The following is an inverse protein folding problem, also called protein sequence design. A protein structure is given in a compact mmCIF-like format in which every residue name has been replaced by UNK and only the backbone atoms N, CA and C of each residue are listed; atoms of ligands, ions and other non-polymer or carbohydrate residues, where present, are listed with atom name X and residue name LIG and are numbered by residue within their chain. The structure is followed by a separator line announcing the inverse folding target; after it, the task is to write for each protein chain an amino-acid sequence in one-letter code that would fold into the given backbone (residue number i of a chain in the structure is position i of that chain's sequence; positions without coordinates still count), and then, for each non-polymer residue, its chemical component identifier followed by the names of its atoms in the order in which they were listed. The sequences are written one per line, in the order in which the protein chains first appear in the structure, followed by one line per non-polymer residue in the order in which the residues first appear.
data_IF_965664258986
#
_entry.id   IF_965664258986
#
_cell.length_a   1.000
_cell.length_b   1.000
_cell.length_c   1.000
_cell.angle_alpha   90.00
_cell.angle_beta   90.00
_cell.angle_gamma   90.00
#
_symmetry.space_group_name_H-M   'P 1'
#
loop_
_entity.id
_entity.type
_entity.pdbx_description
1 polymer ?
#
# COMPACT_ATOMS: atom_id res chain seq x y z
N UNK A 1 16.60 -22.23 35.34
CA UNK A 1 15.06 -21.05 34.90
C UNK A 1 15.52 -20.08 35.38
N UNK A 2 16.07 -18.29 34.34
CA UNK A 2 15.79 -17.15 34.49
C UNK A 2 14.66 -16.37 34.38
N UNK A 3 13.96 -15.86 35.29
CA UNK A 3 12.89 -15.23 35.39
C UNK A 3 13.05 -13.65 35.19
N UNK A 4 12.59 -12.81 34.03
CA UNK A 4 13.35 -11.52 34.58
C UNK A 4 12.46 -10.26 34.43
N UNK A 5 11.55 -9.70 36.26
CA UNK A 5 10.88 -8.99 35.95
C UNK A 5 11.31 -7.58 36.07
N UNK A 6 10.55 -6.82 34.74
CA UNK A 6 10.77 -5.21 35.24
C UNK A 6 9.60 -4.59 35.29
N UNK A 7 9.67 -3.29 36.46
CA UNK A 7 8.91 -2.86 36.94
C UNK A 7 8.85 -1.34 36.21
N UNK A 8 9.62 -1.20 35.71
CA UNK A 8 10.09 0.37 35.58
C UNK A 8 9.53 1.07 33.72
N UNK A 9 8.91 0.10 33.54
CA UNK A 9 8.11 1.03 32.23
C UNK A 9 6.15 0.81 32.42
N UNK A 10 5.61 1.96 31.87
CA UNK A 10 4.25 1.86 31.96
C UNK A 10 3.58 0.86 31.09
N UNK A 11 3.75 -0.19 30.88
CA UNK A 11 3.43 -1.40 30.57
C UNK A 11 4.05 -2.27 30.57
N UNK A 12 4.38 -3.49 31.74
CA UNK A 12 5.41 -4.07 32.21
C UNK A 12 5.16 -5.65 31.68
N UNK A 13 6.34 -6.34 30.87
CA UNK A 13 6.53 -7.46 30.73
C UNK A 13 7.21 -8.01 31.04
N UNK A 14 6.93 -10.03 31.16
CA UNK A 14 7.56 -10.85 31.81
C UNK A 14 7.67 -12.02 30.88
N UNK A 15 8.86 -12.05 31.09
CA UNK A 15 9.49 -13.49 29.91
C UNK A 15 10.30 -14.17 30.55
N UNK A 16 9.48 -15.56 30.22
CA UNK A 16 10.41 -16.94 30.82
C UNK A 16 11.24 -17.49 30.26
N UNK A 17 12.25 -17.80 30.21
CA UNK A 17 12.67 -18.90 28.80
C UNK A 17 12.67 -20.26 30.31
N UNK A 18 11.79 -21.36 29.73
CA UNK A 18 11.94 -22.59 30.18
C UNK A 18 12.55 -23.80 29.37
N UNK A 19 13.23 -24.79 29.16
CA UNK A 19 13.25 -25.75 28.49
C UNK A 19 12.25 -26.50 28.12
N UNK A 20 11.73 -27.48 26.89
CA UNK A 20 10.24 -27.98 26.60
C UNK A 20 9.84 -28.93 27.91
N UNK A 21 9.01 -28.84 28.05
CA UNK A 21 7.80 -29.45 28.61
C UNK A 21 7.35 -29.26 30.29
N UNK A 22 7.47 -27.61 30.41
CA UNK A 22 6.90 -26.72 31.72
C UNK A 22 5.70 -26.37 31.34
N UNK A 23 4.37 -25.76 31.93
CA UNK A 23 3.05 -25.66 31.56
C UNK A 23 3.91 -24.10 31.66
N UNK A 24 3.10 -23.15 30.83
CA UNK A 24 3.77 -21.87 31.09
C UNK A 24 2.31 -21.19 32.02
N UNK A 25 2.48 -20.60 33.09
CA UNK A 25 1.51 -19.79 33.62
C UNK A 25 0.99 -18.18 33.25
N UNK A 26 -0.28 -17.88 33.47
CA UNK A 26 -0.18 -16.59 32.73
C UNK A 26 0.04 -15.66 33.80
N UNK A 27 1.00 -14.97 32.83
CA UNK A 27 1.88 -13.94 34.03
C UNK A 27 0.43 -12.73 34.73
N UNK A 28 -0.64 -12.81 34.20
CA UNK A 28 -1.64 -11.56 35.01
C UNK A 28 -2.00 -12.06 36.40
N UNK A 29 -1.50 -13.21 36.96
CA UNK A 29 -1.81 -13.61 38.34
C UNK A 29 -0.39 -12.79 39.40
N UNK A 30 0.60 -12.77 38.89
CA UNK A 30 1.85 -12.23 39.94
C UNK A 30 1.39 -10.61 39.77
N UNK A 31 0.92 -9.89 39.29
CA UNK A 31 0.47 -8.31 39.83
C UNK A 31 -0.68 -8.24 40.57
N UNK A 32 -1.41 -9.45 40.39
CA UNK A 32 -2.66 -9.41 41.59
C UNK A 32 -2.71 -9.80 43.11
N UNK A 33 -1.19 -10.66 43.03
CA UNK A 33 -1.00 -10.83 44.43
C UNK A 33 0.25 -10.73 45.63
N UNK A 34 0.74 -9.62 44.53
CA UNK A 34 2.14 -8.70 45.17
C UNK A 34 3.38 -9.90 45.61
N UNK A 35 4.41 -9.25 45.40
CA UNK A 35 5.97 -9.58 44.84
C UNK A 35 6.01 -10.78 45.63
N UNK A 36 5.75 -10.34 47.10
CA UNK A 36 5.85 -11.50 47.96
C UNK A 36 5.24 -12.75 48.25
N UNK A 37 4.24 -12.63 47.98
CA UNK A 37 3.17 -13.74 47.63
C UNK A 37 3.63 -14.96 46.20
N UNK A 38 3.97 -13.99 45.39
CA UNK A 38 4.70 -14.73 43.95
C UNK A 38 5.66 -15.58 44.18
N UNK A 39 6.89 -14.87 44.78
CA UNK A 39 7.82 -15.41 45.57
C UNK A 39 7.68 -16.61 45.84
N UNK A 40 6.81 -16.30 47.18
CA UNK A 40 6.80 -17.64 48.20
C UNK A 40 5.76 -18.65 47.02
N UNK A 41 5.12 -18.86 46.15
CA UNK A 41 4.58 -19.24 45.24
C UNK A 41 5.87 -20.33 44.32
N UNK A 42 6.59 -19.73 43.91
CA UNK A 42 8.10 -19.95 43.09
C UNK A 42 9.19 -20.58 44.07
N UNK A 43 9.29 -19.84 45.01
CA UNK A 43 10.18 -20.70 46.15
C UNK A 43 10.17 -21.75 46.76
N UNK A 44 9.07 -22.90 46.59
CA UNK A 44 8.59 -24.01 47.25
C UNK A 44 9.73 -24.93 46.27
N UNK A 45 11.12 -24.29 45.60
CA UNK A 45 12.05 -25.30 45.07
C UNK A 45 13.27 -24.56 44.59
N UNK A 46 14.69 -23.83 45.37
CA UNK A 46 15.62 -23.14 44.99
C UNK A 46 16.79 -23.26 46.25
N UNK A 47 17.53 -24.34 45.63
CA UNK A 47 18.60 -24.66 46.37
C UNK A 47 19.77 -24.35 44.90
N UNK A 48 19.46 -23.89 44.35
CA UNK A 48 20.40 -23.49 42.60
C UNK A 48 19.93 -22.04 42.05
N UNK A 49 18.75 -21.48 42.75
CA UNK A 49 17.88 -20.31 41.61
C UNK A 49 18.41 -19.44 42.58
N UNK A 50 18.78 -18.05 41.97
CA UNK A 50 19.21 -16.70 42.38
C UNK A 50 18.42 -15.89 41.82
N UNK A 51 17.77 -14.71 42.73
CA UNK A 51 16.58 -14.27 42.13
C UNK A 51 18.02 -12.75 41.70
N UNK A 52 17.44 -12.26 40.41
CA UNK A 52 18.44 -10.81 40.06
C UNK A 52 17.49 -9.84 39.83
N UNK A 53 17.60 -8.95 40.56
CA UNK A 53 16.46 -7.34 40.69
C UNK A 53 17.41 -6.90 39.50
N UNK A 54 16.67 -6.17 38.33
CA UNK A 54 16.88 -5.09 37.54
C UNK A 54 16.36 -3.93 37.62
N UNK A 55 17.47 -3.18 38.64
CA UNK A 55 17.19 -1.77 39.21
C UNK A 55 17.03 -0.59 38.38
N UNK A 56 17.91 -0.84 36.49
CA UNK A 56 17.85 0.22 35.96
C UNK A 56 18.26 -0.75 34.87
N UNK A 57 17.35 -0.37 33.85
CA UNK A 57 17.36 -0.38 32.46
C UNK A 57 18.00 0.62 31.68
N UNK A 58 19.07 0.96 30.82
CA UNK A 58 18.87 2.16 29.95
C UNK A 58 18.98 1.45 28.65
N UNK A 59 18.08 1.89 27.84
CA UNK A 59 18.55 1.71 25.60
C UNK A 59 20.24 1.78 25.90
N UNK A 60 20.41 0.59 25.00
CA UNK A 60 21.71 0.69 24.73
C UNK A 60 22.24 1.66 23.66
N UNK A 61 21.03 2.40 22.92
CA UNK A 61 21.73 3.61 22.82
C UNK A 61 22.63 4.59 23.67
N UNK A 62 22.04 4.71 24.84
CA UNK A 62 22.34 5.59 26.05
C UNK A 62 24.05 5.32 26.32
N UNK A 63 23.92 3.20 26.53
CA UNK A 63 25.51 2.94 26.73
C UNK A 63 26.47 3.52 25.83
N UNK A 64 26.39 3.82 24.61
CA UNK A 64 27.43 3.99 23.45
C UNK A 64 27.76 5.63 23.60
N UNK A 65 28.55 6.01 23.29
CA UNK A 65 29.04 7.44 22.83
C UNK A 65 28.08 7.81 21.75
N UNK A 66 28.23 9.07 21.46
CA UNK A 66 27.61 9.63 20.64
C UNK A 66 28.41 9.59 19.22
N UNK A 67 29.31 9.19 18.89
CA UNK A 67 29.77 9.09 17.82
C UNK A 67 29.43 7.41 17.39
N UNK A 68 29.53 6.77 18.25
CA UNK A 68 28.94 5.38 18.09
C UNK A 68 27.08 5.04 18.39
N UNK A 69 26.57 5.80 18.75
CA UNK A 69 25.40 5.99 18.62
C UNK A 69 24.80 6.61 17.14
N UNK A 70 25.47 7.81 16.60
CA UNK A 70 25.51 8.62 15.37
C UNK A 70 25.56 7.26 14.63
N UNK A 71 26.83 6.34 14.79
CA UNK A 71 27.03 5.69 13.34
C UNK A 71 25.96 4.02 13.77
N UNK A 72 25.72 3.67 14.61
CA UNK A 72 24.72 2.81 15.03
C UNK A 72 23.44 3.27 14.07
N UNK A 73 22.96 4.33 14.40
CA UNK A 73 21.64 4.94 13.94
C UNK A 73 21.60 5.09 12.05
N UNK A 74 22.76 5.89 11.88
CA UNK A 74 22.93 5.44 10.68
C UNK A 74 23.06 4.04 10.15
N UNK A 75 23.96 3.04 10.44
CA UNK A 75 23.64 1.83 10.36
C UNK A 75 22.31 1.46 10.44
N UNK A 76 21.17 1.66 10.97
CA UNK A 76 19.99 0.95 11.14
C UNK A 76 19.12 1.26 9.84
N UNK A 77 19.20 3.01 10.50
CA UNK A 77 18.56 3.59 9.07
C UNK A 77 18.81 3.19 8.07
N UNK A 78 19.89 2.38 7.37
CA UNK A 78 20.30 2.04 6.02
C UNK A 78 19.59 1.02 6.06
N UNK A 79 19.94 0.00 6.50
CA UNK A 79 19.66 -1.55 6.81
C UNK A 79 17.92 -1.57 7.32
N UNK A 80 17.15 -0.86 7.46
CA UNK A 80 15.62 -0.67 7.89
C UNK A 80 15.16 0.03 6.34
N UNK A 81 15.65 0.84 5.53
CA UNK A 81 14.98 1.12 4.13
C UNK A 81 14.84 0.40 2.96
N UNK A 82 14.15 0.51 2.61
CA UNK A 82 13.27 0.14 1.14
C UNK A 82 13.13 1.27 0.32
N UNK A 83 13.32 1.57 -1.24
CA UNK A 83 12.87 2.43 -2.01
C UNK A 83 12.20 1.73 -3.07
N UNK A 84 10.61 2.25 -3.73
CA UNK A 84 10.65 2.28 -4.95
C UNK A 84 11.15 2.23 -6.03
N UNK A 85 11.27 1.93 -7.11
CA UNK A 85 11.50 2.62 -8.40
C UNK A 85 10.69 4.06 -8.31
N UNK A 86 11.59 4.41 -9.38
CA UNK A 86 10.96 6.46 -9.14
C UNK A 86 10.23 6.26 -10.34
N UNK A 87 8.96 7.31 -9.92
CA UNK A 87 8.17 7.67 -11.35
C UNK A 87 8.09 8.80 -11.92
N UNK A 88 7.95 9.26 -13.00
CA UNK A 88 8.02 10.71 -13.74
C UNK A 88 9.59 10.81 -14.51
N UNK A 89 10.51 11.77 -14.67
CA UNK A 89 11.25 12.33 -15.18
C UNK A 89 12.63 11.50 -14.69
N UNK A 90 13.62 10.91 -15.34
CA UNK A 90 14.55 10.04 -14.81
C UNK A 90 15.32 11.30 -14.85
N UNK A 91 15.39 12.23 -13.81
CA UNK A 91 16.52 12.99 -13.35
C UNK A 91 17.36 12.34 -11.91
N UNK A 92 18.23 13.43 -11.61
CA UNK A 92 18.73 13.20 -10.43
C UNK A 92 18.07 13.49 -9.00
N UNK A 93 17.85 12.64 -7.86
CA UNK A 93 17.45 12.78 -6.69
C UNK A 93 17.45 14.12 -6.32
N UNK A 94 16.54 15.53 -6.30
CA UNK A 94 17.19 16.58 -5.44
C UNK A 94 16.21 16.87 -4.17
N UNK A 95 15.93 15.59 -3.70
CA UNK A 95 15.31 15.77 -2.42
C UNK A 95 15.16 14.69 -1.75
N UNK A 96 15.50 14.00 -0.36
CA UNK A 96 15.17 12.32 -0.23
C UNK A 96 14.72 12.70 1.20
N UNK A 97 13.52 11.89 1.37
CA UNK A 97 13.08 12.04 2.61
C UNK A 97 13.15 10.97 3.91
N UNK A 98 14.34 9.96 3.22
CA UNK A 98 14.92 9.34 4.19
C UNK A 98 15.97 10.19 5.45
N UNK A 99 16.09 11.20 5.14
CA UNK A 99 17.23 11.93 6.24
C UNK A 99 16.61 12.18 7.01
N UNK A 100 15.55 12.13 7.45
CA UNK A 100 14.68 12.91 8.66
C UNK A 100 14.28 10.95 9.78
N UNK A 101 15.38 10.44 9.96
CA UNK A 101 15.86 9.52 10.58
C UNK A 101 14.17 8.26 10.52
N UNK A 102 13.76 7.75 11.44
CA UNK A 102 12.70 6.95 11.69
C UNK A 102 11.61 7.15 12.31
N UNK A 103 11.22 8.45 11.86
CA UNK A 103 9.70 9.23 12.42
C UNK A 103 8.86 8.83 11.66
N UNK A 104 7.56 8.90 12.27
CA UNK A 104 5.97 8.46 11.83
C UNK A 104 5.61 9.83 11.03
N UNK A 105 5.52 9.70 9.75
CA UNK A 105 4.67 11.01 9.65
C UNK A 105 3.16 11.17 10.01
N UNK A 106 3.41 12.14 10.33
CA UNK A 106 2.05 12.95 10.60
C UNK A 106 0.66 13.19 9.62
N UNK A 107 1.47 14.42 8.68
CA UNK A 107 0.84 14.85 7.56
C UNK A 107 1.44 14.99 6.70
N UNK A 108 1.15 15.48 5.24
CA UNK A 108 1.41 15.57 3.83
C UNK A 108 0.53 16.65 3.79
N UNK A 109 1.57 17.64 3.22
CA UNK A 109 0.59 18.84 2.48
C UNK A 109 1.10 18.97 1.17
N UNK A 110 0.26 19.19 0.21
CA UNK A 110 0.28 18.98 -1.27
C UNK A 110 -0.13 20.20 -1.99
N UNK A 111 0.66 20.84 -2.62
CA UNK A 111 0.51 21.68 -3.69
C UNK A 111 0.31 21.13 -4.51
N UNK A 112 -0.88 21.60 -5.48
CA UNK A 112 -1.61 21.16 -6.63
C UNK A 112 -1.88 22.17 -7.58
N UNK A 113 -2.36 21.80 -8.75
CA UNK A 113 -3.02 22.75 -9.68
C UNK A 113 -4.07 21.52 -10.18
N UNK A 114 -5.00 21.63 -11.43
CA UNK A 114 -5.73 21.24 -12.06
C UNK A 114 -4.94 20.44 -13.19
N UNK A 115 -3.70 20.48 -13.11
CA UNK A 115 -2.42 19.73 -14.37
C UNK A 115 -1.45 19.07 -13.91
N UNK A 116 -1.15 19.02 -12.60
CA UNK A 116 0.00 18.76 -12.02
C UNK A 116 0.31 18.57 -10.33
N UNK A 117 0.47 18.07 -9.86
CA UNK A 117 1.60 17.67 -8.22
C UNK A 117 2.74 19.10 -8.43
N UNK A 118 2.27 20.21 -7.70
CA UNK A 118 3.32 21.59 -7.79
C UNK A 118 4.42 21.65 -6.65
N UNK A 119 3.92 20.77 -5.64
CA UNK A 119 5.08 20.61 -4.43
C UNK A 119 4.53 19.76 -3.41
N UNK A 120 5.28 19.11 -2.52
CA UNK A 120 5.10 18.46 -1.16
C UNK A 120 5.71 18.67 0.07
N UNK A 121 4.87 18.87 1.00
CA UNK A 121 6.08 18.80 2.56
C UNK A 121 5.69 17.52 3.65
N UNK A 122 6.48 16.86 4.02
CA UNK A 122 6.09 15.54 4.93
C UNK A 122 6.27 16.17 6.65
N UNK A 123 5.47 16.51 7.44
CA UNK A 123 5.43 16.32 8.89
C UNK A 123 5.12 15.47 9.29
N UNK A 124 6.61 15.68 10.32
CA UNK A 124 6.60 14.13 11.45
C UNK A 124 6.17 14.17 12.99
N UNK A 125 6.13 13.35 13.08
CA UNK A 125 6.24 13.28 15.17
C UNK A 125 7.25 14.18 15.22
N UNK A 126 7.10 14.92 16.43
CA UNK A 126 7.80 15.53 16.74
C UNK A 126 8.27 17.33 16.34
N UNK A 127 7.62 17.34 15.29
CA UNK A 127 7.25 18.51 14.68
C UNK A 127 8.75 18.67 13.89
N UNK A 128 9.35 17.67 12.97
CA UNK A 128 10.00 18.02 12.17
C UNK A 128 9.59 18.32 10.96
N UNK A 129 9.71 19.19 10.17
CA UNK A 129 9.01 19.01 8.31
C UNK A 129 10.39 18.70 7.87
N UNK A 130 9.69 18.04 6.23
CA UNK A 130 10.53 17.75 5.04
C UNK A 130 9.87 18.99 3.95
N UNK A 131 10.51 19.32 2.61
CA UNK A 131 10.13 20.28 2.22
C UNK A 131 9.24 21.53 2.86
N UNK A 132 8.78 22.45 1.91
CA UNK A 132 8.09 22.32 0.75
C UNK A 132 9.96 22.24 0.12
N UNK A 133 9.63 22.05 -1.37
CA UNK A 133 10.82 21.74 -2.22
C UNK A 133 11.24 22.67 -3.43
N UNK A 134 10.25 23.23 -3.29
CA UNK A 134 10.10 24.45 -4.73
C UNK A 134 8.99 25.14 -4.69
N UNK A 135 7.91 25.14 -5.02
CA UNK A 135 6.54 26.27 -5.30
C UNK A 135 5.62 26.66 -4.12
N UNK A 136 5.89 25.41 -3.28
CA UNK A 136 5.44 25.68 -1.63
C UNK A 136 6.16 26.71 -1.06
N UNK A 137 7.84 26.89 -1.73
CA UNK A 137 8.20 28.30 -0.84
C UNK A 137 7.63 30.03 -1.38
N UNK A 138 7.31 30.00 -2.41
CA UNK A 138 7.25 31.00 -3.49
C UNK A 138 6.17 31.70 -2.95
N UNK A 139 4.84 30.48 -3.16
CA UNK A 139 3.82 30.99 -3.14
C UNK A 139 2.94 29.62 -2.01
N UNK A 140 2.81 30.76 -0.77
CA UNK A 140 2.06 29.73 0.40
C UNK A 140 0.56 29.68 0.29
N UNK A 141 -0.18 30.87 -0.69
CA UNK A 141 -1.74 30.86 -0.64
C UNK A 141 -2.03 30.11 -1.85
N UNK A 142 -1.35 29.40 -2.48
CA UNK A 142 -1.52 28.77 -3.47
C UNK A 142 -2.88 27.48 -3.07
N UNK A 143 -3.23 26.97 -4.05
CA UNK A 143 -3.94 26.02 -3.73
C UNK A 143 -3.34 24.81 -3.64
N UNK A 144 -3.66 24.45 -2.13
CA UNK A 144 -2.89 23.00 -1.18
C UNK A 144 -4.08 21.83 -0.46
N UNK A 145 -3.96 21.01 -0.16
CA UNK A 145 -4.88 20.38 0.92
C UNK A 145 -3.50 19.58 1.89
N UNK A 146 -3.85 19.02 2.94
CA UNK A 146 -3.43 18.50 3.74
C UNK A 146 -4.09 16.98 4.37
N UNK A 147 -3.17 15.89 4.12
CA UNK A 147 -3.72 14.81 4.27
C UNK A 147 -2.90 14.20 5.20
N UNK A 148 -4.29 14.26 7.10
CA UNK A 148 -3.57 14.08 8.34
C UNK A 148 -3.52 12.71 8.24
N UNK A 149 -2.65 11.79 9.19
CA UNK A 149 -2.96 10.50 9.99
C UNK A 149 -3.01 10.83 11.29
N UNK A 150 -4.21 9.76 11.90
CA UNK A 150 -4.35 9.79 13.35
C UNK A 150 -3.42 8.70 13.68
N UNK A 151 -3.25 9.01 14.86
CA UNK A 151 -1.24 8.22 16.06
C UNK A 151 -1.79 6.87 15.83
N UNK A 152 -0.94 6.47 14.77
CA UNK A 152 -0.68 5.04 14.99
C UNK A 152 -1.44 4.48 13.23
N UNK A 153 -1.55 5.69 12.60
CA UNK A 153 -1.70 5.23 11.22
C UNK A 153 -0.64 5.16 10.01
N UNK A 154 -0.44 4.65 9.42
CA UNK A 154 0.65 4.79 8.25
C UNK A 154 0.25 4.82 6.86
N UNK A 155 0.61 5.55 6.14
CA UNK A 155 0.74 5.09 4.35
C UNK A 155 1.42 3.92 3.97
N UNK A 156 0.77 3.07 3.57
CA UNK A 156 1.42 1.67 2.86
C UNK A 156 1.59 1.63 1.31
N UNK A 157 1.08 2.30 0.79
CA UNK A 157 1.41 2.48 -0.76
C UNK A 157 0.44 3.85 -1.04
N UNK A 158 1.67 3.82 -2.70
CA UNK A 158 0.92 4.95 -3.28
C UNK A 158 0.71 5.12 -4.51
N UNK A 159 -0.33 5.88 -4.95
CA UNK A 159 -0.38 5.92 -6.26
C UNK A 159 -0.15 7.02 -6.99
N UNK A 160 0.82 6.72 -8.41
CA UNK A 160 1.54 8.29 -8.54
C UNK A 160 0.53 9.06 -10.63
N UNK A 161 0.53 9.48 -11.12
CA UNK A 161 0.03 9.64 -12.22
C UNK A 161 1.06 10.09 -13.15
N UNK A 162 1.66 10.12 -13.91
CA UNK A 162 2.68 11.33 -14.66
C UNK A 162 2.47 11.16 -15.87
N UNK A 163 2.93 12.75 -16.78
CA UNK A 163 2.85 12.59 -18.18
C UNK A 163 4.29 12.33 -18.68
N UNK A 164 4.37 12.19 -19.63
CA UNK A 164 5.14 11.63 -20.73
C UNK A 164 6.37 13.13 -19.99
N UNK A 165 5.86 13.85 -20.22
CA UNK A 165 7.16 15.34 -20.55
C UNK A 165 7.92 15.03 -19.02
N UNK A 166 7.16 14.47 -17.84
CA UNK A 166 8.21 14.32 -16.85
C UNK A 166 7.29 14.48 -15.78
N UNK A 167 6.33 15.25 -15.71
CA UNK A 167 5.43 15.82 -14.87
C UNK A 167 4.69 15.10 -13.94
N UNK A 168 4.89 14.63 -12.15
CA UNK A 168 3.65 14.11 -11.54
C UNK A 168 2.48 14.93 -12.06
N UNK A 169 1.37 13.94 -12.37
CA UNK A 169 -0.15 14.91 -12.57
C UNK A 169 -0.60 14.45 -11.70
N UNK A 170 -0.82 13.43 -10.82
CA UNK A 170 -1.49 13.33 -9.80
C UNK A 170 -1.14 12.10 -8.61
N UNK A 171 -1.54 12.29 -7.38
CA UNK A 171 -1.13 11.52 -6.37
C UNK A 171 -1.94 10.93 -5.42
N UNK A 172 -2.22 9.67 -4.83
CA UNK A 172 -3.36 9.32 -4.09
C UNK A 172 -2.52 8.51 -3.27
N UNK A 173 -2.45 8.32 -1.72
CA UNK A 173 -2.05 7.70 -0.58
C UNK A 173 -3.22 6.92 -0.28
N UNK A 174 -2.49 5.40 0.21
CA UNK A 174 -3.39 4.66 1.16
C UNK A 174 -2.86 4.47 2.57
N UNK A 175 -4.21 4.48 3.02
CA UNK A 175 -3.67 4.02 4.96
C UNK A 175 -3.59 2.95 5.57
N UNK A 176 -2.89 2.47 6.57
CA UNK A 176 -2.94 1.21 7.09
C UNK A 176 -4.19 0.74 7.29
N UNK A 177 -5.49 1.65 7.78
CA UNK A 177 -6.93 1.33 7.73
C UNK A 177 -7.58 0.96 6.62
N UNK A 178 -7.05 0.81 5.58
CA UNK A 178 -7.53 1.30 4.19
C UNK A 178 -8.31 2.26 3.27
N UNK A 179 -7.85 3.79 4.29
CA UNK A 179 -8.44 4.43 3.53
C UNK A 179 -7.64 5.36 3.12
N UNK A 180 -8.14 5.70 1.51
CA UNK A 180 -8.16 6.57 0.64
C UNK A 180 -8.07 8.24 0.88
N UNK A 181 -6.73 9.02 0.64
CA UNK A 181 -6.69 10.36 0.15
C UNK A 181 -7.48 10.27 -0.70
N UNK A 182 -8.15 11.80 -1.10
CA UNK A 182 -8.62 11.94 -2.66
C UNK A 182 -7.17 12.34 -3.41
N UNK A 183 -7.75 11.62 -4.90
CA UNK A 183 -6.79 11.81 -5.44
C UNK A 183 -6.25 13.35 -6.28
N UNK A 184 -4.79 13.88 -5.91
CA UNK A 184 -4.52 15.20 -5.83
C UNK A 184 -4.05 15.68 -7.05
N UNK A 185 -4.48 17.31 -8.06
CA UNK A 185 -3.80 16.94 -8.92
C UNK A 185 -4.62 16.87 -9.78
N UNK A 186 -5.49 15.91 -10.00
CA UNK A 186 -6.51 15.33 -10.89
C UNK A 186 -8.06 15.41 -11.09
N UNK A 187 -8.43 16.79 -11.25
CA UNK A 187 -9.59 17.91 -10.57
C UNK A 187 -10.35 17.70 -11.87
N UNK A 188 -9.74 17.31 -13.28
CA UNK A 188 -11.02 17.55 -14.09
C UNK A 188 -11.22 16.68 -14.64
N UNK A 189 -12.29 16.84 -16.15
CA UNK A 189 -12.84 15.64 -17.00
C UNK A 189 -11.06 16.36 -18.14
N UNK A 190 -10.66 16.92 -18.34
CA UNK A 190 -9.38 17.50 -19.15
C UNK A 190 -8.27 17.53 -18.71
N UNK A 191 -8.21 16.63 -17.44
CA UNK A 191 -6.89 16.45 -16.68
C UNK A 191 -6.30 14.94 -17.88
N UNK A 192 -4.83 15.14 -18.63
CA UNK A 192 -4.76 13.56 -19.65
C UNK A 192 -3.88 13.57 -18.49
N UNK A 193 -3.91 12.45 -17.89
CA UNK A 193 -2.52 11.95 -17.66
C UNK A 193 -2.12 10.73 -19.09
N UNK A 194 -0.93 11.70 -19.53
CA UNK A 194 -0.59 10.46 -20.22
C UNK A 194 0.24 9.22 -20.24
N UNK A 195 0.81 8.79 -19.39
CA UNK A 195 1.18 7.51 -18.67
C UNK A 195 -0.04 6.78 -18.03
N UNK A 196 0.53 5.53 -17.94
CA UNK A 196 -0.36 4.66 -17.00
C UNK A 196 0.06 5.30 -15.37
N UNK A 197 -1.12 4.85 -14.23
CA UNK A 197 -1.03 4.33 -13.13
C UNK A 197 0.30 3.97 -13.00
N UNK A 198 1.04 4.34 -11.92
CA UNK A 198 2.31 3.31 -10.96
C UNK A 198 1.37 3.02 -9.57
N UNK A 199 1.48 2.12 -9.09
CA UNK A 199 1.63 1.57 -8.13
C UNK A 199 2.98 1.53 -7.22
N UNK A 200 3.27 2.49 -6.11
CA UNK A 200 4.37 2.02 -5.20
C UNK A 200 3.49 1.67 -4.19
N UNK A 201 4.18 0.37 -4.03
CA UNK A 201 3.30 -0.36 -2.68
C UNK A 201 4.82 -0.81 -1.67
N UNK A 202 4.19 -0.18 -0.46
CA UNK A 202 5.20 -0.23 0.81
C UNK A 202 5.57 -2.06 1.11
N UNK A 203 3.98 -3.09 0.62
CA UNK A 203 3.99 -4.27 0.53
C UNK A 203 4.14 -4.78 1.91
N UNK A 204 3.19 -4.47 2.99
CA UNK A 204 3.25 -4.33 4.04
C UNK A 204 3.96 -3.71 4.79
N UNK A 205 4.92 -2.68 4.33
CA UNK A 205 5.79 -1.89 5.12
C UNK A 205 5.48 -0.47 5.37
N UNK A 206 5.76 0.45 5.89
CA UNK A 206 5.10 1.88 6.28
C UNK A 206 6.52 2.89 5.29
N UNK A 207 5.24 3.60 4.67
CA UNK A 207 6.29 4.94 4.11
C UNK A 207 7.00 6.02 5.47
N UNK A 208 8.01 5.84 5.36
CA UNK A 208 8.85 6.77 5.72
C UNK A 208 9.42 7.84 5.34
N UNK A 209 8.93 8.04 3.74
CA UNK A 209 9.29 9.67 2.91
C UNK A 209 8.80 9.53 1.79
N UNK A 210 9.36 10.54 0.88
CA UNK A 210 9.11 10.79 -0.11
C UNK A 210 10.39 11.41 -0.63
N UNK A 211 10.95 10.68 -1.75
CA UNK A 211 12.19 11.27 -2.70
C UNK A 211 12.22 11.43 -4.05
N UNK A 212 12.76 12.71 -4.52
CA UNK A 212 11.87 12.99 -6.35
C UNK A 212 13.31 14.01 -6.74
N UNK A 213 12.58 14.65 -7.84
CA UNK A 213 13.38 15.89 -8.30
C UNK A 213 12.34 16.48 -8.61
N UNK A 214 12.48 18.16 -9.21
CA UNK A 214 11.49 18.82 -9.26
C UNK A 214 12.44 20.02 -10.04
N UNK A 215 11.62 20.91 -10.61
CA UNK A 215 11.64 22.18 -11.19
C UNK A 215 10.96 23.03 -10.02
N UNK A 216 11.23 24.80 -10.59
CA UNK A 216 10.85 25.66 -10.37
C UNK A 216 8.72 25.73 -10.66
N UNK A 217 8.93 24.91 -11.25
CA UNK A 217 7.18 24.42 -11.86
C UNK A 217 6.47 23.62 -10.80
N UNK A 218 7.24 22.09 -10.79
CA UNK A 218 6.59 21.34 -10.00
C UNK A 218 7.20 20.25 -10.01
N UNK A 219 6.45 18.98 -9.35
CA UNK A 219 7.79 17.87 -9.37
C UNK A 219 7.68 17.20 -10.51
N UNK A 220 8.69 16.65 -10.99
CA UNK A 220 9.42 15.57 -12.02
C UNK A 220 9.45 14.31 -11.94
N UNK A 221 9.65 14.02 -10.36
CA UNK A 221 9.94 12.79 -10.10
C UNK A 221 9.74 12.23 -8.71
N UNK A 222 8.89 11.06 -8.46
CA UNK A 222 9.12 10.72 -6.84
C UNK A 222 8.74 9.03 -6.86
N UNK A 223 9.57 8.95 -5.61
CA UNK A 223 10.23 7.82 -5.36
C UNK A 223 9.46 7.97 -3.97
N UNK A 224 8.55 6.63 -3.35
CA UNK A 224 8.40 5.99 -1.77
C UNK A 224 10.06 5.68 -1.46
N UNK A 225 9.85 5.63 -0.01
CA UNK A 225 10.69 5.11 0.68
C UNK A 225 10.16 4.86 2.15
N UNK A 226 10.19 3.30 2.03
CA UNK A 226 9.51 2.93 3.05
C UNK A 226 10.47 2.39 4.10
N UNK A 227 10.01 2.51 5.50
CA UNK A 227 10.80 1.72 6.55
C UNK A 227 10.14 0.11 6.51
N UNK A 228 11.31 -0.47 7.29
CA UNK A 228 11.15 -2.30 7.46
C UNK A 228 10.81 -2.70 8.41
N UNK A 229 11.10 -2.13 9.66
CA UNK A 229 10.43 -2.21 10.70
C UNK A 229 9.36 -2.41 11.30
N UNK A 230 8.89 -1.45 10.53
CA UNK A 230 6.99 -1.18 10.87
C UNK A 230 6.31 -2.42 9.75
N UNK A 231 5.94 -3.11 10.40
CA UNK A 231 5.23 -4.46 9.15
C UNK A 231 3.76 -4.28 9.77
N UNK A 232 2.77 -3.95 8.65
CA UNK A 232 1.58 -3.63 8.87
C UNK A 232 1.04 -5.42 8.61
N UNK A 233 0.27 -5.92 9.11
CA UNK A 233 -0.18 -7.36 9.31
C UNK A 233 -1.27 -6.81 8.34
N UNK A 234 -1.62 -8.50 7.90
CA UNK A 234 -2.77 -8.51 6.70
C UNK A 234 -2.30 -7.82 5.63
N UNK A 235 -1.82 -7.11 4.61
CA UNK A 235 -1.66 -6.27 3.66
C UNK A 235 -0.90 -7.70 2.97
N UNK A 236 -1.23 -7.76 1.60
CA UNK A 236 -0.81 -9.01 0.75
C UNK A 236 0.52 -7.98 0.60
N UNK A 237 1.86 -8.88 -0.37
CA UNK A 237 2.38 -8.84 -1.48
C UNK A 237 2.02 -8.50 -2.57
N UNK A 238 2.12 -7.48 -3.42
CA UNK A 238 1.53 -6.45 -4.66
C UNK A 238 2.85 -6.86 -5.45
N UNK A 239 2.19 -6.59 -7.44
CA UNK A 239 2.89 -6.64 -8.37
C UNK A 239 1.96 -6.04 -9.54
N UNK A 240 2.46 -5.61 -10.01
CA UNK A 240 1.21 -4.78 -11.21
C UNK A 240 1.58 -4.62 -12.78
N UNK A 241 0.90 -4.74 -13.48
CA UNK A 241 0.90 -4.81 -15.08
C UNK A 241 -0.34 -4.37 -15.55
N UNK A 242 0.50 -3.31 -16.35
CA UNK A 242 -0.32 -1.93 -17.11
C UNK A 242 -0.37 -2.45 -18.56
N UNK A 243 -1.59 -1.39 -19.17
CA UNK A 243 -1.82 -1.64 -20.79
C UNK A 243 -3.12 -0.46 -20.57
N UNK A 244 -2.74 -0.01 -21.89
CA UNK A 244 -3.69 1.20 -22.66
C UNK A 244 -3.35 1.99 -23.22
N UNK A 245 -4.41 3.02 -23.02
CA UNK A 245 -4.15 4.59 -23.49
C UNK A 245 -3.41 5.66 -23.08
N UNK A 246 -3.11 6.78 -23.38
CA UNK A 246 -2.90 8.23 -22.35
C UNK A 246 -4.19 9.06 -22.11
N UNK A 247 -5.13 8.77 -22.09
CA UNK A 247 -6.40 9.61 -22.10
C UNK A 247 -7.53 8.79 -21.27
N UNK A 248 -8.32 9.54 -20.99
CA UNK A 248 -9.59 9.11 -19.97
C UNK A 248 -9.68 9.67 -18.24
N UNK A 249 -10.71 9.18 -17.38
CA UNK A 249 -10.24 9.60 -16.41
C UNK A 249 -9.97 8.70 -15.39
N UNK A 250 -9.40 9.52 -14.60
CA UNK A 250 -8.82 8.00 -13.49
C UNK A 250 -9.46 7.65 -12.51
N UNK A 251 -9.51 6.17 -12.33
CA UNK A 251 -10.51 5.42 -11.14
C UNK A 251 -9.07 4.31 -10.40
N UNK A 252 -9.93 4.16 -9.09
CA UNK A 252 -9.14 3.02 -8.27
C UNK A 252 -9.97 2.49 -7.68
N UNK A 253 -9.98 1.14 -7.86
CA UNK A 253 -10.75 0.39 -7.46
C UNK A 253 -11.04 -0.12 -5.81
N UNK A 254 -9.37 0.04 -5.06
CA UNK A 254 -9.12 -0.26 -4.16
C UNK A 254 -10.13 0.24 -2.85
N UNK A 255 -10.93 1.41 -3.29
CA UNK A 255 -11.74 1.87 -2.77
C UNK A 255 -13.01 1.17 -2.38
N UNK A 256 -13.12 0.24 -3.28
CA UNK A 256 -14.61 -0.61 -3.16
C UNK A 256 -14.14 -2.12 -2.73
N UNK A 257 -12.83 -2.30 -1.76
CA UNK A 257 -12.46 -3.36 -0.73
C UNK A 257 -12.81 -3.27 0.28
N UNK A 258 -13.66 -4.02 1.17
CA UNK A 258 -14.11 -3.69 2.06
C UNK A 258 -12.69 -4.01 3.16
N UNK A 259 -12.04 -5.65 2.84
CA UNK A 259 -11.14 -5.83 3.92
C UNK A 259 -10.23 -6.39 2.02
N UNK A 260 -8.54 -5.46 1.61
CA UNK A 260 -7.58 -5.96 0.72
C UNK A 260 -6.71 -7.23 1.19
N UNK A 261 -7.15 -7.97 2.46
CA UNK A 261 -6.57 -9.00 2.61
C UNK A 261 -7.43 -10.01 2.12
N UNK A 262 -8.62 -10.14 2.70
CA UNK A 262 -9.74 -11.25 1.87
C UNK A 262 -10.32 -11.05 1.11
N UNK A 263 -10.30 -9.89 -0.15
CA UNK A 263 -10.98 -8.87 -0.81
C UNK A 263 -10.63 -10.25 -2.32
N UNK A 264 -11.54 -10.14 -3.34
CA UNK A 264 -11.51 -11.22 -4.50
C UNK A 264 -12.37 -10.68 -5.45
N UNK A 265 -12.15 -10.68 -6.81
CA UNK A 265 -13.53 -10.31 -7.63
C UNK A 265 -14.02 -11.26 -7.86
N UNK A 266 -15.58 -11.53 -7.64
CA UNK A 266 -16.34 -12.07 -7.89
C UNK A 266 -17.17 -12.03 -9.58
N UNK A 267 -17.42 -11.19 -9.85
CA UNK A 267 -17.84 -10.76 -11.20
C UNK A 267 -17.18 -9.62 -11.82
N UNK A 268 -17.68 -9.70 -13.15
CA UNK A 268 -16.97 -8.79 -14.19
C UNK A 268 -17.91 -8.60 -15.01
N UNK A 269 -18.47 -7.08 -15.61
CA UNK A 269 -19.55 -7.18 -16.44
C UNK A 269 -19.10 -5.94 -17.02
N UNK A 270 -19.23 -6.12 -18.70
CA UNK A 270 -18.95 -5.27 -19.45
C UNK A 270 -19.36 -5.49 -20.89
N UNK A 271 -19.40 -4.23 -21.65
CA UNK A 271 -20.38 -4.58 -23.44
C UNK A 271 -19.11 -5.59 -24.01
N UNK A 272 -20.10 -6.36 -24.52
CA UNK A 272 -19.15 -7.30 -25.97
C UNK A 272 -19.80 -7.07 -27.03
N UNK A 273 -19.18 -7.27 -28.65
CA UNK A 273 -19.50 -7.25 -29.90
C UNK A 273 -19.85 -5.81 -30.21
N UNK A 274 -19.26 -4.45 -29.34
CA UNK A 274 -19.68 -2.86 -29.64
C UNK A 274 -19.09 -2.71 -30.94
N UNK A 275 -18.74 -1.82 -31.51
CA UNK A 275 -18.00 -1.05 -32.36
C UNK A 275 -17.03 -0.34 -31.96
N UNK A 276 -17.02 -0.10 -30.60
CA UNK A 276 -15.78 0.53 -29.96
C UNK A 276 -15.49 -0.51 -28.88
N UNK A 277 -14.60 0.18 -28.12
CA UNK A 277 -13.69 -0.67 -26.86
C UNK A 277 -14.64 -1.57 -26.10
N UNK A 278 -13.63 -1.89 -24.57
CA UNK A 278 -14.16 -2.61 -23.67
C UNK A 278 -15.19 -1.02 -23.19
N UNK A 279 -16.47 -1.46 -22.79
CA UNK A 279 -17.87 -0.25 -22.47
C UNK A 279 -18.60 -0.52 -21.04
N UNK A 280 -18.88 0.41 -20.75
CA UNK A 280 -19.81 -0.39 -19.09
C UNK A 280 -18.77 -1.34 -18.35
N UNK A 281 -18.14 -1.03 -18.20
CA UNK A 281 -16.82 -1.95 -17.58
C UNK A 281 -17.40 -1.71 -15.88
N UNK A 282 -17.60 -2.71 -15.26
CA UNK A 282 -18.05 -3.01 -13.90
C UNK A 282 -17.62 -4.14 -13.13
N UNK A 283 -16.87 -3.69 -12.17
CA UNK A 283 -16.28 -4.82 -10.96
C UNK A 283 -16.91 -4.95 -9.88
N UNK A 284 -17.31 -6.32 -9.84
CA UNK A 284 -17.73 -6.76 -8.20
C UNK A 284 -16.85 -7.63 -7.40
N UNK A 285 -16.91 -6.88 -6.31
CA UNK A 285 -15.50 -7.55 -5.48
C UNK A 285 -16.14 -8.14 -4.16
N UNK A 286 -16.31 -9.31 -4.01
CA UNK A 286 -16.51 -9.49 -2.42
C UNK A 286 -14.62 -9.25 -1.67
N UNK A 287 -15.50 -9.57 0.04
CA UNK A 287 -14.34 -9.42 1.16
C UNK A 287 -15.01 -9.89 2.16
N UNK A 288 -14.25 -10.41 3.08
CA UNK A 288 -14.44 -10.55 4.38
C UNK A 288 -14.23 -9.12 5.37
N UNK A 289 -15.03 -8.88 5.79
CA UNK A 289 -14.54 -7.55 7.02
C UNK A 289 -15.12 -7.74 8.07
N UNK A 290 -14.47 -8.32 9.80
CA UNK A 290 -15.16 -8.65 10.56
C UNK A 290 -15.30 -10.26 9.85
N UNK A 291 -16.40 -10.16 10.61
CA UNK A 291 -17.31 -12.07 10.10
C UNK A 291 -18.21 -11.69 9.36
N UNK A 292 -18.24 -10.55 8.53
CA UNK A 292 -19.54 -10.09 7.36
C UNK A 292 -18.78 -10.12 5.73
N UNK A 293 -19.43 -10.93 5.19
CA UNK A 293 -19.37 -11.41 3.71
C UNK A 293 -19.65 -9.78 3.17
N UNK A 294 -18.81 -8.83 2.41
CA UNK A 294 -19.49 -7.72 2.16
C UNK A 294 -19.47 -7.91 0.46
N UNK A 295 -20.11 -7.49 0.04
CA UNK A 295 -20.34 -7.43 -2.04
C UNK A 295 -20.15 -6.11 -1.94
N UNK A 296 -19.57 -5.28 -2.71
CA UNK A 296 -19.32 -4.14 -3.59
C UNK A 296 -19.01 -4.00 -5.00
N UNK A 297 -20.05 -3.39 -5.94
CA UNK A 297 -19.85 -3.22 -7.30
C UNK A 297 -19.39 -1.30 -7.69
N UNK A 298 -18.45 -1.66 -8.27
CA UNK A 298 -17.28 -0.32 -9.18
C UNK A 298 -18.78 0.23 -9.54
N UNK A 299 -18.57 1.41 -9.87
CA UNK A 299 -19.19 2.46 -10.92
C UNK A 299 -19.46 1.87 -12.54
N UNK A 300 -20.32 2.13 -13.16
CA UNK A 300 -19.94 1.58 -14.31
C UNK A 300 -19.13 2.17 -15.49
N UNK A 301 -18.37 2.38 -15.77
CA UNK A 301 -17.27 3.17 -16.82
C UNK A 301 -16.99 2.62 -18.47
N UNK A 302 -17.53 4.00 -18.98
CA UNK A 302 -18.10 3.94 -20.85
C UNK A 302 -19.15 3.94 -20.72
N UNK A 303 -19.92 4.00 -22.21
CA UNK A 303 -20.80 3.92 -22.60
C UNK A 303 -21.32 2.88 -22.96
N UNK A 304 -23.14 3.45 -23.80
CA UNK A 304 -23.93 2.56 -23.53
C UNK A 304 -24.01 1.78 -24.70
N UNK A 305 -23.08 1.43 -25.61
CA UNK A 305 -23.09 0.70 -26.61
C UNK A 305 -22.71 -1.11 -26.65
N UNK A 306 -23.50 -2.16 -27.59
CA UNK A 306 -23.22 -3.06 -27.29
C UNK A 306 -23.76 -4.30 -26.30
N UNK A 307 -23.57 -5.31 -26.42
CA UNK A 307 -24.27 -6.56 -25.78
C UNK A 307 -23.86 -6.78 -24.15
N UNK A 308 -24.73 -5.92 -22.85
CA UNK A 308 -23.57 -6.33 -21.69
C UNK A 308 -23.63 -8.23 -21.64
N UNK A 309 -22.19 -8.70 -21.60
CA UNK A 309 -22.18 -9.56 -21.02
C UNK A 309 -21.58 -9.54 -19.53
N UNK A 310 -21.67 -10.71 -18.58
CA UNK A 310 -21.55 -10.48 -17.07
C UNK A 310 -20.13 -12.34 -17.01
N UNK A 311 -19.06 -12.07 -16.62
CA UNK A 311 -18.30 -13.01 -15.88
C UNK A 311 -18.43 -13.41 -14.63
N UNK A 312 -18.74 -14.19 -13.92
CA UNK A 312 -19.51 -14.69 -12.96
C UNK A 312 -17.80 -15.88 -12.16
N UNK A 313 -17.43 -15.50 -11.15
CA UNK A 313 -16.30 -16.44 -10.45
C UNK A 313 -16.94 -17.19 -9.06
N UNK A 314 -16.91 -18.42 -9.20
CA UNK A 314 -16.97 -19.19 -8.53
C UNK A 314 -16.28 -19.50 -6.77
N UNK A 315 -16.59 -19.61 -5.77
CA UNK A 315 -15.56 -19.25 -4.48
C UNK A 315 -13.69 -19.39 -4.96
N UNK A 316 -13.88 -20.34 -5.79
CA UNK A 316 -12.26 -21.07 -5.61
C UNK A 316 -11.45 -20.84 -6.95
N UNK A 317 -12.72 -20.27 -8.14
CA UNK A 317 -12.22 -19.55 -9.52
C UNK A 317 -11.39 -18.04 -9.18
N UNK A 318 -10.07 -17.78 -9.72
CA UNK A 318 -9.44 -16.69 -9.68
C UNK A 318 -9.02 -16.73 -10.69
N UNK A 319 -8.89 -15.24 -11.25
CA UNK A 319 -8.26 -14.76 -12.38
C UNK A 319 -6.46 -15.01 -12.20
N UNK A 320 -5.99 -15.90 -13.39
CA UNK A 320 -4.84 -16.10 -13.07
C UNK A 320 -3.90 -15.69 -14.52
N UNK A 321 -4.64 -15.16 -15.52
CA UNK A 321 -3.91 -14.59 -16.61
C UNK A 321 -5.07 -13.45 -17.23
N UNK A 322 -5.08 -12.40 -17.85
CA UNK A 322 -5.45 -11.37 -19.18
C UNK A 322 -4.91 -11.19 -20.44
N UNK A 323 -5.36 -11.29 -21.26
CA UNK A 323 -5.10 -10.91 -22.44
C UNK A 323 -6.26 -9.58 -23.38
N UNK A 324 -5.99 -9.62 -24.34
CA UNK A 324 -6.89 -8.19 -25.29
C UNK A 324 -5.91 -7.66 -26.68
N UNK A 325 -6.09 -6.81 -26.71
CA UNK A 325 -5.95 -6.14 -27.68
C UNK A 325 -6.62 -4.41 -27.56
N UNK A 326 -5.45 -3.50 -27.60
CA UNK A 326 -5.68 -1.85 -27.55
C UNK A 326 -5.27 -1.25 -28.92
N UNK A 327 -5.70 0.12 -29.11
CA UNK A 327 -4.65 1.05 -30.07
C UNK A 327 -4.97 2.32 -29.18
N UNK A 328 -4.80 3.21 -29.92
CA UNK A 328 -4.00 4.75 -29.98
C UNK A 328 -5.49 5.23 -28.66
N UNK A 329 -6.64 4.63 -29.40
CA UNK A 329 -7.68 5.25 -28.99
C UNK A 329 -8.23 4.76 -26.94
N UNK A 330 -7.83 3.05 -26.80
CA UNK A 330 -7.81 2.34 -25.73
C UNK A 330 -7.96 0.92 -25.65
N UNK A 331 -8.08 0.51 -25.03
CA UNK A 331 -8.58 -1.16 -25.09
C UNK A 331 -9.94 -1.26 -25.45
N UNK A 332 -9.52 -2.37 -26.55
CA UNK A 332 -10.28 -2.50 -27.62
C UNK A 332 -11.01 -3.99 -27.00
N UNK A 333 -10.02 -4.86 -26.56
CA UNK A 333 -10.87 -6.28 -26.29
C UNK A 333 -10.37 -6.70 -25.06
N UNK A 334 -10.77 -7.56 -24.14
CA UNK A 334 -10.33 -7.84 -22.60
C UNK A 334 -10.45 -9.28 -22.60
N UNK A 335 -9.75 -10.30 -22.39
CA UNK A 335 -10.51 -11.58 -21.79
C UNK A 335 -9.67 -12.34 -20.47
N UNK A 336 -10.66 -12.60 -19.63
CA UNK A 336 -9.69 -12.60 -18.31
C UNK A 336 -9.71 -14.54 -17.89
N UNK A 337 -8.88 -15.16 -18.04
CA UNK A 337 -8.14 -16.42 -17.73
C UNK A 337 -8.20 -16.62 -16.72
N UNK A 338 -8.66 -17.86 -15.85
CA UNK A 338 -8.95 -18.69 -14.73
C UNK A 338 -8.09 -19.65 -14.73
N UNK A 339 -7.91 -20.12 -13.28
CA UNK A 339 -7.89 -21.36 -12.99
C UNK A 339 -8.30 -22.86 -13.84
N UNK A 340 -9.96 -22.16 -13.85
CA UNK A 340 -11.12 -23.10 -14.32
C UNK A 340 -10.67 -23.21 -16.01
N UNK A 341 -11.52 -22.34 -16.02
CA UNK A 341 -11.36 -22.01 -17.70
C UNK A 341 -10.97 -20.70 -17.90
N UNK A 342 -10.96 -20.38 -19.52
CA UNK A 342 -11.48 -18.84 -20.35
C UNK A 342 -12.23 -18.78 -20.17
N UNK A 343 -12.61 -16.67 -19.84
CA UNK A 343 -14.00 -16.88 -20.52
C UNK A 343 -14.24 -15.64 -21.54
N UNK A 344 -15.26 -15.39 -22.34
CA UNK A 344 -15.40 -15.00 -23.13
C UNK A 344 -14.83 -13.52 -23.25
N UNK A 345 -14.46 -12.79 -24.46
CA UNK A 345 -13.94 -11.80 -24.13
C UNK A 345 -14.95 -10.47 -24.35
N UNK A 346 -14.73 -9.44 -23.27
CA UNK A 346 -15.37 -8.06 -23.20
C UNK A 346 -14.87 -6.92 -24.53
N UNK A 347 -15.67 -6.80 -25.00
CA UNK A 347 -15.13 -5.07 -26.36
C UNK A 347 -15.89 -5.66 -27.65
N UNK A 348 -14.71 -5.24 -28.24
CA UNK A 348 -14.62 -5.50 -29.87
C UNK A 348 -13.59 -6.18 -30.38
N UNK A 349 -13.99 -7.02 -31.81
CA UNK A 349 -12.72 -7.27 -32.20
C UNK A 349 -12.06 -6.50 -33.08
N UNK A 350 -11.70 -5.53 -32.31
CA UNK A 350 -10.70 -4.56 -32.49
C UNK A 350 -9.64 -4.21 -31.66
N UNK A 351 -8.43 -3.55 -32.61
CA UNK A 351 -7.28 -3.16 -31.71
C UNK A 351 -6.29 -4.08 -32.29
N UNK A 352 -5.46 -2.96 -32.97
CA UNK A 352 -3.92 -3.30 -33.69
C UNK A 352 -2.54 -3.78 -32.42
N UNK A 353 -2.79 -3.91 -31.17
CA UNK A 353 -1.75 -3.61 -30.58
C UNK A 353 -2.19 -5.17 -29.71
N UNK A 354 -1.90 -6.23 -29.83
CA UNK A 354 -1.71 -7.69 -28.76
C UNK A 354 -1.50 -7.46 -27.59
N UNK A 355 -2.08 -7.43 -26.06
CA UNK A 355 -1.36 -7.74 -25.06
C UNK A 355 -1.71 -8.73 -24.20
N UNK A 356 -1.01 -9.73 -23.50
CA UNK A 356 -0.98 -11.12 -22.36
C UNK A 356 -0.05 -10.47 -21.38
N UNK A 357 -1.02 -10.69 -19.60
CA UNK A 357 -0.56 -10.84 -18.72
C UNK A 357 -0.91 -12.34 -18.19
N UNK A 358 -0.06 -12.99 -17.66
CA UNK A 358 0.50 -13.99 -16.56
C UNK A 358 0.16 -13.41 -15.45
N UNK A 359 -0.11 -13.86 -14.26
CA UNK A 359 -0.42 -13.19 -13.35
C UNK A 359 1.43 -13.98 -12.65
N UNK A 360 2.06 -12.98 -12.00
CA UNK A 360 3.62 -13.49 -11.53
C UNK A 360 3.06 -14.16 -10.64
N UNK A 361 4.69 -14.46 -10.00
CA UNK A 361 4.63 -15.27 -8.90
C UNK A 361 5.52 -14.35 -7.58
N UNK A 362 5.04 -14.65 -6.38
CA UNK A 362 5.59 -14.10 -5.21
C UNK A 362 7.49 -14.69 -5.59
N UNK A 363 8.03 -13.89 -4.19
CA UNK A 363 9.43 -14.42 -4.32
C UNK A 363 9.92 -16.15 -4.24
N UNK A 364 8.59 -16.63 -3.26
CA UNK A 364 9.38 -17.59 -2.99
C UNK A 364 8.35 -18.82 -3.40
N UNK A 365 7.63 -18.14 -5.26
CA UNK A 365 7.30 -19.08 -6.56
C UNK A 365 6.05 -19.50 -6.50
N UNK A 366 5.38 -19.12 -5.28
CA UNK A 366 3.72 -19.47 -5.06
C UNK A 366 3.31 -18.18 -5.92
N UNK A 367 1.89 -18.61 -6.27
CA UNK A 367 0.84 -18.42 -7.40
C UNK A 367 0.09 -16.64 -6.60
N UNK A 368 0.08 -15.38 -7.72
CA UNK A 368 -0.89 -14.84 -7.68
C UNK A 368 -1.71 -14.74 -8.29
N UNK A 369 -2.47 -13.57 -7.77
CA UNK A 369 -4.19 -13.28 -8.47
C UNK A 369 -4.09 -12.46 -8.99
N UNK A 370 -5.41 -12.02 -9.55
CA UNK A 370 -5.73 -10.24 -9.98
C UNK A 370 -6.28 -10.12 -8.55
N UNK A 371 -6.07 -8.73 -8.00
CA UNK A 371 -6.81 -8.57 -6.86
C UNK A 371 -7.83 -7.09 -7.36
N UNK A 372 -7.23 -6.34 -7.47
CA UNK A 372 -8.10 -5.36 -8.03
C UNK A 372 -7.34 -4.63 -9.44
N UNK A 373 -8.30 -3.34 -9.79
CA UNK A 373 -7.70 -2.54 -10.75
C UNK A 373 -8.02 -1.40 -10.75
N UNK A 374 -6.92 -0.55 -10.95
CA UNK A 374 -7.03 1.19 -11.59
C UNK A 374 -6.60 1.68 -12.75
N UNK A 375 -6.92 2.73 -12.99
CA UNK A 375 -6.83 3.00 -14.49
C UNK A 375 -7.67 4.43 -15.03
N UNK A 376 -7.95 4.54 -16.23
CA UNK A 376 -8.58 4.92 -17.22
C UNK A 376 -9.71 5.08 -17.62
N UNK A 377 -10.81 5.74 -18.02
CA UNK A 377 -11.83 5.83 -18.76
C UNK A 377 -12.58 6.96 -18.64
N UNK A 378 -13.08 6.92 -20.57
CA UNK A 378 -13.89 7.74 -21.23
C UNK A 378 -14.31 7.41 -21.95
N UNK A 379 -15.67 7.11 -21.64
CA UNK A 379 -16.98 6.43 -23.03
C UNK A 379 -16.65 5.33 -23.34
N UNK A 380 -14.76 4.80 -22.91
CA UNK A 380 -13.82 3.14 -22.55
C UNK A 380 -13.70 3.23 -21.98
N UNK A 381 -12.66 1.69 -21.34
CA UNK A 381 -11.86 1.72 -20.71
C UNK A 381 -10.68 1.81 -21.35
N UNK A 382 -9.52 3.07 -21.28
CA UNK A 382 -8.61 3.33 -21.76
C UNK A 382 -7.49 3.09 -21.58
N UNK A 383 -7.10 3.17 -20.30
CA UNK A 383 -6.20 2.22 -19.66
C UNK A 383 -6.61 1.54 -18.09
N UNK A 384 -5.49 0.62 -18.23
CA UNK A 384 -5.80 -0.49 -16.81
C UNK A 384 -4.10 -0.79 -15.94
N UNK A 385 -4.05 -0.65 -15.00
CA UNK A 385 -3.33 -0.99 -13.94
C UNK A 385 -4.30 -2.25 -13.38
N UNK A 386 -3.54 -3.53 -13.71
CA UNK A 386 -3.93 -4.91 -13.13
C UNK A 386 -3.20 -4.53 -11.52
N UNK A 387 -3.41 -4.64 -10.47
CA UNK A 387 -2.74 -4.77 -9.18
C UNK A 387 -2.99 -6.65 -8.75
N UNK A 388 -1.71 -7.52 -9.07
CA UNK A 388 -1.63 -8.57 -8.41
C UNK A 388 -1.10 -8.63 -7.10
N UNK A 389 -1.75 -9.74 -6.58
CA UNK A 389 -1.55 -10.34 -4.97
C UNK A 389 -1.46 -11.37 -4.72
N UNK A 390 -0.93 -12.00 -3.41
CA UNK A 390 -0.91 -13.35 -3.04
C UNK A 390 -2.46 -13.53 -2.94
N UNK A 391 -2.79 -14.87 -3.05
CA UNK A 391 -4.21 -15.91 -2.97
C UNK A 391 -5.28 -14.72 -1.01
N UNK A 392 -6.02 -14.32 -1.57
CA UNK A 392 -6.82 -13.70 -0.80
C UNK A 392 -6.72 -14.94 0.86
N UNK A 393 -6.26 -14.07 2.27
CA UNK A 393 -6.48 -14.62 3.42
C UNK A 393 -8.03 -15.39 3.44
N UNK A 394 -7.75 -16.88 3.65
CA UNK A 394 -9.19 -17.51 4.43
C UNK A 394 -9.47 -16.87 5.65
N UNK A 395 -10.96 -16.97 5.68
CA UNK A 395 -11.13 -16.31 6.86
C UNK A 395 -10.61 -18.12 8.09
N UNK A 396 -9.99 -17.67 8.89
CA UNK A 396 -9.27 -18.67 9.81
C UNK A 396 -10.81 -18.89 10.81
N UNK A 397 -11.35 -19.78 11.16
CA UNK A 397 -11.82 -20.09 11.96
C UNK A 397 -11.56 -19.93 13.40
N UNK A 398 -11.84 -18.71 13.96
CA UNK A 398 -11.30 -18.91 15.59
C UNK A 398 -11.87 -19.86 16.17
#
# INVERSE_FOLDING_TARGET
MITIVDIALSTPWISTWAPPGVLQEDSSQVFREGYDTWLKSVVDNPASWRIIKIVHAVPITEILTAQLRDRIEMLFTNSVILRSPSIGAPHALSFDGAANGVQSIESITIWFSTSRIRDIAVAYAGGTTAGPYSYGLSDHESQSDVFTLAPGEFITDVFVWSHFDGWIMGIQFVKSNLGLSPIYGIRTKDSITSQHPALLSGNGNALLGLSGAYTSDGLTQLQAVWRTDVIIRRQRHTQTSCIGGTTGYVFNDLQYLADPATSRIAQITARAGGKHGVAKFQTTYVSISGDALTRTETPLRGSDGGNLITMTLEEDEYIGGIRGHHNNHGIQRIQFITNRKTHPAFGAETGDIAFSFDAPKTSDGRDMVLNYMAGKSRGWLDAILFVWAEMPLKATSV
#
